data_IF_501830697538
#
_entry.id   IF_501830697538
#
_cell.length_a   1.000
_cell.length_b   1.000
_cell.length_c   1.000
_cell.angle_alpha   90.00
_cell.angle_beta   90.00
_cell.angle_gamma   90.00
#
_symmetry.space_group_name_H-M   'P 1'
#
loop_
_entity.id
_entity.type
_entity.pdbx_description
1 polymer ?
#
# COMPACT_ATOMS: atom_id res chain seq x y z
N UNK A 1 -28.89 -17.17 48.73
CA UNK A 1 -27.69 -18.04 48.58
C UNK A 1 -27.03 -17.18 47.33
N UNK A 2 -25.65 -16.90 47.44
CA UNK A 2 -24.43 -17.03 46.71
C UNK A 2 -23.96 -17.57 45.53
N UNK A 3 -24.07 -17.08 44.60
CA UNK A 3 -22.80 -17.11 44.09
C UNK A 3 -22.13 -15.91 42.90
N UNK A 4 -20.94 -15.23 43.02
CA UNK A 4 -20.83 -14.25 42.14
C UNK A 4 -20.13 -14.72 40.66
N UNK A 5 -19.79 -13.26 39.84
CA UNK A 5 -19.39 -13.69 38.49
C UNK A 5 -17.84 -13.99 38.39
N UNK A 6 -17.55 -14.43 37.10
CA UNK A 6 -16.47 -13.51 36.90
C UNK A 6 -16.87 -12.66 35.21
N UNK A 7 -16.42 -11.08 35.10
CA UNK A 7 -16.67 -10.51 33.64
C UNK A 7 -15.80 -11.66 32.70
N UNK A 8 -15.77 -11.70 31.53
CA UNK A 8 -14.61 -11.78 30.78
C UNK A 8 -14.79 -10.10 30.35
N UNK A 9 -13.53 -10.06 30.17
CA UNK A 9 -12.75 -8.75 29.94
C UNK A 9 -12.71 -8.98 28.45
N UNK A 10 -13.01 -7.84 27.63
CA UNK A 10 -11.72 -7.19 26.57
C UNK A 10 -10.64 -8.51 25.93
N UNK A 11 -11.18 -8.73 24.69
CA UNK A 11 -10.41 -8.41 23.73
C UNK A 11 -10.63 -9.10 22.69
N UNK A 12 -11.51 -8.64 21.83
CA UNK A 12 -11.85 -8.45 20.67
C UNK A 12 -9.98 -8.17 19.98
N UNK A 13 -9.18 -8.82 20.10
CA UNK A 13 -8.00 -8.47 19.04
C UNK A 13 -8.58 -8.68 17.75
N UNK A 14 -8.50 -7.43 17.41
CA UNK A 14 -8.81 -7.87 15.67
C UNK A 14 -8.05 -8.48 15.09
N UNK A 15 -8.12 -9.98 14.87
CA UNK A 15 -6.89 -10.49 14.71
C UNK A 15 -6.34 -9.95 13.18
N UNK A 16 -4.76 -10.06 12.79
CA UNK A 16 -4.71 -9.60 11.24
C UNK A 16 -5.60 -10.67 10.66
N UNK A 17 -6.65 -10.11 9.44
CA UNK A 17 -7.11 -11.32 8.43
C UNK A 17 -5.89 -11.87 7.72
N UNK A 18 -5.75 -13.08 8.30
CA UNK A 18 -4.90 -13.66 6.74
C UNK A 18 -5.63 -14.37 5.88
N UNK A 19 -6.05 -13.01 5.24
CA UNK A 19 -6.81 -13.82 4.04
C UNK A 19 -5.68 -13.38 2.96
N UNK A 20 -4.26 -13.53 2.78
CA UNK A 20 -3.91 -13.59 1.74
C UNK A 20 -3.10 -15.37 1.82
N UNK A 21 -4.03 -15.75 0.58
CA UNK A 21 -3.49 -17.63 0.42
C UNK A 21 -1.98 -17.35 0.26
N UNK A 22 -1.18 -18.23 0.89
CA UNK A 22 0.55 -18.18 0.52
C UNK A 22 0.65 -18.26 -0.63
N UNK A 23 1.23 -16.57 -0.52
CA UNK A 23 1.98 -16.24 -2.95
C UNK A 23 1.08 -15.19 -3.10
N UNK A 24 -0.50 -14.73 -2.57
CA UNK A 24 -1.15 -13.65 -3.35
C UNK A 24 -1.00 -12.39 -2.19
N UNK A 25 -0.98 -11.10 -2.93
CA UNK A 25 -0.78 -10.06 -1.95
C UNK A 25 -2.14 -9.91 -1.32
N UNK A 26 -2.17 -8.93 0.08
CA UNK A 26 -2.94 -9.03 0.54
C UNK A 26 -3.59 -7.45 0.39
N UNK A 27 -4.53 -6.83 0.88
CA UNK A 27 -5.09 -5.25 0.68
C UNK A 27 -4.06 -4.49 1.41
N UNK A 28 -3.64 -4.47 2.47
CA UNK A 28 -2.84 -3.67 3.33
C UNK A 28 -1.21 -4.14 2.60
N UNK A 29 -0.97 -4.91 1.53
CA UNK A 29 0.37 -4.42 1.10
C UNK A 29 0.03 -3.76 -0.11
N UNK A 30 -0.72 -4.31 -0.86
CA UNK A 30 -1.52 -3.28 -2.18
C UNK A 30 -1.14 -2.02 -1.70
N UNK A 31 -2.26 -1.53 -0.67
CA UNK A 31 -2.38 -0.06 0.17
C UNK A 31 -1.06 0.12 0.44
N UNK A 32 0.64 -0.80 1.19
CA UNK A 32 1.56 -0.07 1.26
C UNK A 32 2.14 0.22 -0.33
N UNK A 33 1.73 -0.55 -1.05
CA UNK A 33 2.64 -0.26 -2.64
C UNK A 33 2.11 1.13 -3.11
N UNK A 34 0.71 1.64 -3.06
CA UNK A 34 0.34 2.46 -3.11
C UNK A 34 1.13 3.72 -2.82
N UNK A 35 1.50 3.33 -1.43
CA UNK A 35 1.91 4.65 -0.73
C UNK A 35 3.31 4.81 -1.27
N UNK A 36 3.72 3.43 -1.32
CA UNK A 36 5.28 3.94 -1.64
C UNK A 36 5.53 4.38 -3.02
N UNK A 37 4.49 4.06 -3.34
CA UNK A 37 4.50 4.30 -5.43
C UNK A 37 4.49 6.23 -5.46
N UNK A 38 3.81 6.50 -4.44
CA UNK A 38 3.18 7.60 -4.59
C UNK A 38 4.23 9.09 -3.84
N UNK A 39 5.04 8.52 -2.96
CA UNK A 39 5.74 8.99 -2.17
C UNK A 39 7.05 8.99 -2.92
N UNK A 40 7.62 7.92 -3.82
CA UNK A 40 8.46 8.43 -4.94
C UNK A 40 8.33 8.89 -5.74
N UNK A 41 7.09 9.14 -6.39
CA UNK A 41 6.27 10.41 -7.40
C UNK A 41 6.67 11.87 -6.48
N UNK A 42 6.25 11.91 -5.33
CA UNK A 42 6.23 13.00 -4.64
C UNK A 42 7.79 13.79 -4.65
N UNK A 43 8.34 13.02 -4.14
CA UNK A 43 10.12 12.99 -4.20
C UNK A 43 10.60 13.35 -5.47
N UNK A 44 10.29 12.64 -6.17
CA UNK A 44 10.92 13.11 -7.38
C UNK A 44 10.12 14.42 -8.33
N UNK A 45 9.08 14.62 -7.95
CA UNK A 45 8.28 16.28 -8.40
C UNK A 45 9.19 17.01 -7.49
N UNK A 46 9.31 17.07 -6.27
CA UNK A 46 10.07 17.93 -5.26
C UNK A 46 11.69 18.18 -5.53
N UNK A 47 12.22 17.69 -6.16
CA UNK A 47 13.52 17.40 -6.90
C UNK A 47 13.40 17.63 -8.15
N UNK A 48 12.45 17.76 -8.47
CA UNK A 48 12.22 18.90 -10.06
C UNK A 48 11.79 20.19 -10.64
N UNK A 49 10.71 20.12 -9.20
CA UNK A 49 10.00 21.45 -9.81
C UNK A 49 10.65 22.38 -8.50
N UNK A 50 9.79 23.69 -8.64
CA UNK A 50 10.04 24.84 -7.37
C UNK A 50 8.68 24.61 -6.46
N UNK A 51 8.58 24.68 -5.75
CA UNK A 51 8.41 24.75 -4.28
C UNK A 51 7.03 24.38 -3.91
N UNK A 52 6.18 25.86 -5.34
CA UNK A 52 5.06 26.20 -5.73
C UNK A 52 3.97 24.93 -6.33
N UNK A 53 4.98 24.14 -6.85
CA UNK A 53 4.11 23.16 -7.43
C UNK A 53 3.86 21.90 -6.98
N UNK A 54 4.84 21.74 -5.96
CA UNK A 54 4.56 20.70 -4.99
C UNK A 54 2.77 20.51 -4.34
N UNK A 55 1.96 19.24 -5.06
CA UNK A 55 1.11 19.02 -4.87
C UNK A 55 0.81 18.92 -2.96
N UNK A 56 -0.36 19.98 -2.77
CA UNK A 56 -0.82 20.16 -1.15
C UNK A 56 -1.23 18.23 -1.12
N UNK A 57 -1.57 18.56 0.70
CA UNK A 57 -1.67 17.52 0.96
C UNK A 57 -3.06 16.50 0.81
N UNK A 58 -4.16 17.44 0.48
CA UNK A 58 -5.21 17.41 0.02
C UNK A 58 -5.74 16.67 -1.53
N UNK A 59 -4.32 17.25 -2.19
CA UNK A 59 -4.20 16.45 -3.71
C UNK A 59 -3.43 15.34 -3.40
N UNK A 60 -2.38 15.43 -2.54
CA UNK A 60 -2.00 14.09 -2.37
C UNK A 60 -2.84 12.74 -2.23
N UNK A 61 -3.49 13.08 -1.11
CA UNK A 61 -4.79 12.26 -0.81
C UNK A 61 -5.73 11.52 -1.88
N UNK A 62 -5.97 12.76 -2.78
CA UNK A 62 -6.88 12.59 -3.64
C UNK A 62 -6.30 11.82 -4.95
N UNK A 63 -5.36 11.82 -4.96
CA UNK A 63 -4.17 11.60 -6.05
C UNK A 63 -3.88 9.72 -5.60
N UNK A 64 -3.52 9.46 -4.28
CA UNK A 64 -3.78 8.62 -3.33
C UNK A 64 -5.31 7.33 -3.68
N UNK A 65 -6.40 8.15 -3.23
CA UNK A 65 -7.66 7.95 -3.33
C UNK A 65 -7.48 6.76 -4.72
N UNK A 66 -7.66 7.93 -6.14
CA UNK A 66 -7.56 7.45 -7.31
C UNK A 66 -6.64 6.21 -7.51
N UNK A 67 -5.57 6.03 -6.91
CA UNK A 67 -4.23 4.84 -6.79
C UNK A 67 -5.00 3.92 -6.56
N UNK A 68 -5.34 3.92 -5.26
CA UNK A 68 -6.24 3.25 -5.06
C UNK A 68 -7.35 2.12 -5.72
N UNK A 69 -8.42 3.39 -6.39
CA UNK A 69 -9.24 2.41 -6.72
C UNK A 69 -8.59 1.80 -8.33
N UNK A 70 -7.75 2.55 -8.83
CA UNK A 70 -7.10 1.69 -10.31
C UNK A 70 -6.00 0.72 -9.80
N UNK A 71 -5.59 0.62 -8.91
CA UNK A 71 -4.08 -0.25 -9.07
C UNK A 71 -4.61 -1.50 -7.66
N UNK A 72 -5.76 -1.37 -6.85
CA UNK A 72 -5.60 -2.32 -5.55
C UNK A 72 -6.00 -3.50 -6.00
N UNK A 73 -7.16 -3.87 -7.75
CA UNK A 73 -7.43 -4.79 -7.70
C UNK A 73 -6.69 -5.41 -8.66
N UNK A 74 -5.70 -5.05 -9.67
CA UNK A 74 -4.47 -5.94 -10.57
C UNK A 74 -3.52 -5.95 -9.12
N UNK A 75 -3.15 -5.55 -8.43
CA UNK A 75 -2.58 -5.82 -7.35
C UNK A 75 -2.84 -7.18 -6.08
N UNK A 76 -3.93 -7.40 -6.01
CA UNK A 76 -4.95 -8.57 -5.55
C UNK A 76 -4.77 -9.67 -6.59
N UNK A 77 -4.94 -9.21 -7.50
CA UNK A 77 -5.35 -10.56 -8.89
C UNK A 77 -4.12 -10.60 -9.74
N UNK A 78 -3.51 -9.94 -9.92
CA UNK A 78 -2.78 -10.04 -11.62
C UNK A 78 -0.94 -9.77 -10.69
N UNK A 79 -0.82 -9.32 -9.65
CA UNK A 79 0.67 -9.28 -9.32
C UNK A 79 1.07 -10.33 -8.47
N UNK A 80 2.57 -11.02 -8.68
CA UNK A 80 2.78 -11.86 -7.65
C UNK A 80 3.79 -11.35 -6.78
N UNK A 81 4.14 -11.89 -5.66
CA UNK A 81 5.09 -11.72 -4.37
C UNK A 81 6.50 -11.16 -5.23
N UNK A 82 7.21 -11.70 -6.26
CA UNK A 82 8.74 -10.92 -6.77
C UNK A 82 8.33 -9.73 -6.90
N UNK A 83 6.96 -10.04 -8.06
CA UNK A 83 6.89 -8.18 -8.40
C UNK A 83 6.49 -6.99 -7.51
N UNK A 84 5.87 -7.49 -6.65
CA UNK A 84 5.67 -6.49 -5.11
C UNK A 84 7.02 -6.42 -4.61
N UNK A 85 7.92 -7.72 -4.33
CA UNK A 85 8.99 -7.13 -3.27
C UNK A 85 9.99 -5.98 -4.45
N UNK A 86 10.23 -6.35 -5.68
CA UNK A 86 10.89 -5.37 -6.34
C UNK A 86 10.26 -3.70 -6.50
N UNK A 87 9.18 -4.05 -6.52
CA UNK A 87 8.62 -2.23 -6.60
C UNK A 87 8.95 -1.59 -5.37
N UNK A 88 8.79 -2.81 -3.87
CA UNK A 88 8.91 -1.87 -2.67
C UNK A 88 10.13 -1.44 -2.29
N UNK A 89 11.22 -2.55 -3.06
CA UNK A 89 12.31 -2.45 -3.32
C UNK A 89 13.13 -1.05 -3.88
N UNK A 90 12.36 -0.07 -4.45
CA UNK A 90 12.69 0.69 -5.80
C UNK A 90 12.60 1.85 -5.02
N UNK A 91 13.96 2.86 -5.09
CA UNK A 91 14.47 3.59 -4.37
C UNK A 91 14.27 5.14 -5.11
N UNK A 92 13.23 5.13 -6.00
CA UNK A 92 13.35 6.05 -7.43
C UNK A 92 12.63 5.74 -8.38
N UNK A 93 11.38 6.69 -9.09
CA UNK A 93 10.89 6.36 -10.13
C UNK A 93 11.13 5.36 -11.14
N UNK A 94 12.53 5.43 -11.74
CA UNK A 94 13.09 4.96 -12.83
C UNK A 94 13.05 3.30 -12.40
N UNK A 95 13.56 2.93 -11.33
CA UNK A 95 13.40 1.57 -10.19
C UNK A 95 12.28 1.22 -10.34
N UNK A 96 11.08 1.99 -9.96
CA UNK A 96 9.94 1.79 -10.14
C UNK A 96 9.67 0.95 -11.45
N UNK A 97 9.57 1.83 -12.69
CA UNK A 97 9.71 1.82 -13.54
C UNK A 97 9.97 0.39 -14.43
N UNK A 98 11.47 0.13 -14.18
CA UNK A 98 11.89 -1.18 -14.34
C UNK A 98 11.62 -2.56 -13.71
N UNK A 99 10.96 -2.59 -12.43
CA UNK A 99 10.24 -3.86 -11.89
C UNK A 99 8.84 -3.36 -12.59
N UNK A 100 8.15 -2.64 -12.87
CA UNK A 100 7.08 -2.54 -13.80
C UNK A 100 7.01 -2.75 -15.08
N UNK A 101 8.01 -3.14 -15.20
CA UNK A 101 8.44 -3.33 -16.97
C UNK A 101 8.30 -5.07 -17.45
N UNK A 102 7.73 -4.98 -18.59
CA UNK A 102 7.34 -6.00 -19.26
C UNK A 102 7.42 -7.24 -18.95
N UNK A 103 6.24 -7.83 -18.09
CA UNK A 103 5.90 -9.44 -18.09
C UNK A 103 6.00 -10.00 -19.98
N UNK A 104 7.30 -10.52 -20.05
CA UNK A 104 7.64 -11.46 -21.57
C UNK A 104 6.61 -12.97 -20.86
#
# INVERSE_FOLDING_TARGET
TSTPSPPADAAVATAPTPDAAPGRLGDAECEQLIDHVLDLQIKAQRAQKQADEVPTDEQIAKVRATMRDEMLEPCLTAWDRPSFDCLMAAKDVDALYACAGPTD
#
